data_IF_056562163721
#
_entry.id   IF_056562163721
#
_cell.length_a   1.000
_cell.length_b   1.000
_cell.length_c   1.000
_cell.angle_alpha   90.00
_cell.angle_beta   90.00
_cell.angle_gamma   90.00
#
_symmetry.space_group_name_H-M   'P 1'
#
loop_
_entity.id
_entity.type
_entity.pdbx_description
1 polymer ?
#
# COMPACT_ATOMS: atom_id res chain seq x y z
N UNK A 1 -6.42 -19.71 -9.31
CA UNK A 1 -6.29 -19.01 -8.58
C UNK A 1 -5.40 -19.68 -7.51
N UNK A 2 -5.03 -21.04 -7.32
CA UNK A 2 -4.15 -21.43 -6.37
C UNK A 2 -2.30 -20.84 -7.09
N UNK A 3 -2.31 -21.53 -8.17
CA UNK A 3 -0.77 -21.22 -8.59
C UNK A 3 -0.61 -20.05 -8.01
N UNK A 4 -0.96 -18.84 -8.62
CA UNK A 4 -1.03 -17.61 -8.28
C UNK A 4 -0.59 -17.12 -6.61
N UNK A 5 -1.59 -17.74 -5.60
CA UNK A 5 -0.98 -17.59 -4.37
C UNK A 5 0.00 -18.05 -3.82
N UNK A 6 0.62 -19.47 -4.06
CA UNK A 6 1.67 -20.08 -4.04
C UNK A 6 3.06 -19.00 -4.90
N UNK A 7 2.57 -18.47 -6.04
CA UNK A 7 3.88 -18.05 -6.26
C UNK A 7 3.99 -16.24 -5.91
N UNK A 8 2.68 -15.93 -5.25
CA UNK A 8 2.87 -14.56 -3.72
C UNK A 8 3.38 -14.56 -2.47
N UNK A 9 2.97 -16.15 -2.33
CA UNK A 9 3.66 -16.82 -0.67
C UNK A 9 5.04 -16.80 -0.72
N UNK A 10 6.03 -17.26 -2.28
CA UNK A 10 6.92 -17.90 -2.28
C UNK A 10 7.89 -16.28 -2.39
N UNK A 11 7.57 -15.52 -3.10
CA UNK A 11 8.03 -14.18 -3.66
C UNK A 11 7.49 -13.63 -1.94
N UNK A 12 7.03 -13.49 -1.40
CA UNK A 12 6.70 -13.14 0.07
C UNK A 12 7.95 -13.29 0.93
N UNK A 13 8.44 -14.75 1.24
CA UNK A 13 9.46 -15.06 1.72
C UNK A 13 10.72 -14.81 0.85
N UNK A 14 11.08 -15.42 -0.45
CA UNK A 14 12.12 -14.73 -0.89
C UNK A 14 12.66 -13.15 -0.78
N UNK A 15 11.44 -12.44 -1.17
CA UNK A 15 11.75 -10.97 -1.55
C UNK A 15 11.78 -10.38 -0.26
N UNK A 16 11.85 -10.75 1.13
CA UNK A 16 11.66 -10.02 2.41
C UNK A 16 12.60 -8.71 2.23
N UNK A 17 11.67 -7.42 2.82
CA UNK A 17 13.13 -6.27 3.20
C UNK A 17 13.64 -5.62 1.83
N UNK A 18 13.05 -6.33 0.56
CA UNK A 18 13.66 -5.88 -1.06
C UNK A 18 12.88 -4.91 -1.33
N UNK A 19 11.60 -4.04 -0.21
CA UNK A 19 10.75 -3.71 -1.48
C UNK A 19 9.92 -3.68 -2.04
N UNK A 20 9.34 -5.29 -2.05
CA UNK A 20 8.35 -5.62 -3.37
C UNK A 20 7.04 -5.91 -2.19
N UNK A 21 6.64 -6.81 -1.18
CA UNK A 21 5.79 -6.99 -0.91
C UNK A 21 4.54 -6.13 -1.08
N UNK A 22 4.66 -4.76 -0.62
CA UNK A 22 3.60 -3.58 -0.85
C UNK A 22 3.17 -3.51 -2.60
N UNK A 23 3.97 -3.58 -3.23
CA UNK A 23 3.85 -3.19 -5.24
C UNK A 23 3.24 -4.40 -5.65
N UNK A 24 3.43 -6.27 -4.72
CA UNK A 24 2.84 -7.25 -4.99
C UNK A 24 0.73 -7.42 -4.52
N UNK A 25 0.80 -6.82 -3.52
CA UNK A 25 -0.54 -6.56 -2.95
C UNK A 25 -1.23 -5.31 -3.72
N UNK A 26 -0.74 -3.99 -4.12
CA UNK A 26 -1.65 -3.24 -4.79
C UNK A 26 -1.75 -3.55 -6.18
N UNK A 27 -0.60 -4.15 -6.99
CA UNK A 27 -0.98 -4.58 -8.35
C UNK A 27 -1.92 -5.16 -8.33
N UNK A 28 -2.54 -6.41 -7.31
CA UNK A 28 -3.17 -7.27 -7.26
C UNK A 28 -4.77 -7.17 -6.59
N UNK A 29 -4.96 -6.17 -6.20
CA UNK A 29 -5.68 -5.14 -5.10
C UNK A 29 -5.92 -6.21 -3.82
N UNK A 30 -4.95 -6.55 -3.39
CA UNK A 30 -5.01 -7.03 -2.01
C UNK A 30 -4.81 -6.04 -0.76
N UNK A 31 -5.21 -6.08 0.22
CA UNK A 31 -5.49 -5.44 1.59
C UNK A 31 -3.89 -5.95 2.02
N UNK A 32 -3.09 -4.99 2.58
CA UNK A 32 -2.33 -5.14 3.82
C UNK A 32 -2.82 -5.84 5.38
N UNK A 33 -2.52 -6.69 5.51
CA UNK A 33 -3.15 -7.19 6.85
C UNK A 33 -1.38 -7.49 7.76
N UNK A 34 -2.10 -6.95 8.72
CA UNK A 34 -0.71 -7.19 9.93
C UNK A 34 -1.10 -7.80 11.25
N UNK A 35 -0.02 -8.42 12.16
CA UNK A 35 -0.81 -9.62 13.46
C UNK A 35 -0.79 -8.37 14.55
N UNK A 36 -1.63 -8.46 15.23
CA UNK A 36 -1.82 -7.44 16.09
C UNK A 36 -0.47 -7.25 17.10
N UNK A 37 0.47 -7.90 16.93
CA UNK A 37 1.56 -7.63 18.10
C UNK A 37 2.31 -6.57 16.97
N UNK A 38 2.08 -6.54 15.63
CA UNK A 38 2.98 -5.51 14.89
C UNK A 38 1.98 -4.39 14.41
N UNK A 39 0.90 -4.39 14.54
CA UNK A 39 -0.13 -3.22 14.15
C UNK A 39 0.02 -2.18 15.35
N UNK A 40 0.06 -0.46 14.85
CA UNK A 40 -0.07 0.25 15.77
C UNK A 40 -1.28 0.12 16.97
N UNK A 41 -2.17 -0.17 16.62
CA UNK A 41 -3.88 -0.75 17.30
C UNK A 41 -4.38 -1.58 16.20
N UNK A 42 -5.29 -2.16 17.24
CA UNK A 42 -5.95 -3.41 16.85
C UNK A 42 -7.16 -2.63 15.20
N UNK A 43 -7.83 -1.39 15.31
CA UNK A 43 -8.22 -0.99 14.17
C UNK A 43 -6.75 -0.54 12.94
N UNK A 44 -5.77 -0.69 13.68
CA UNK A 44 -4.61 -0.68 12.23
C UNK A 44 -4.36 -2.13 11.56
N UNK A 45 -4.68 -2.85 12.01
CA UNK A 45 -4.10 -4.24 11.74
C UNK A 45 -4.66 -4.41 10.11
N UNK A 46 -5.41 -4.28 9.29
CA UNK A 46 -6.02 -3.67 8.05
C UNK A 46 -5.72 -2.64 7.10
N UNK A 47 -5.73 -2.95 6.41
CA UNK A 47 -5.29 -1.32 5.32
C UNK A 47 -5.93 -2.26 4.21
N UNK A 48 -7.15 -1.54 3.70
CA UNK A 48 -8.14 -2.19 2.77
C UNK A 48 -7.25 -2.24 1.24
N UNK A 49 -7.82 -2.57 0.50
CA UNK A 49 -7.36 -2.73 -0.89
C UNK A 49 -7.92 -1.68 -1.44
N UNK A 50 -7.32 -0.66 -2.45
CA UNK A 50 -7.15 0.50 -2.97
C UNK A 50 -7.71 1.43 -1.89
N UNK A 51 -7.09 1.24 -0.78
CA UNK A 51 -6.99 2.60 0.62
C UNK A 51 -6.52 3.50 -0.18
N UNK A 52 -6.84 4.95 -0.81
CA UNK A 52 -5.97 5.95 -1.10
C UNK A 52 -5.14 6.06 -0.51
N UNK A 53 -4.57 5.61 0.72
CA UNK A 53 -3.01 6.17 1.53
C UNK A 53 -2.15 4.80 0.55
N UNK A 54 -2.73 3.57 -0.56
CA UNK A 54 -1.72 2.86 -1.47
C UNK A 54 -0.90 3.95 -2.00
N UNK A 55 -1.20 5.00 -1.92
CA UNK A 55 -0.43 6.35 -2.64
C UNK A 55 -0.17 7.79 -2.25
N UNK A 56 1.19 8.46 -2.66
CA UNK A 56 1.84 9.15 -1.56
C UNK A 56 0.83 10.36 -1.56
N UNK A 57 0.71 11.40 -0.63
CA UNK A 57 0.49 12.61 -1.51
C UNK A 57 1.11 13.30 -2.34
N UNK A 58 0.66 14.25 -3.14
CA UNK A 58 1.54 15.21 -3.39
C UNK A 58 2.19 16.45 -2.98
N UNK A 59 3.43 16.43 -2.46
CA UNK A 59 4.03 17.13 -1.58
C UNK A 59 3.59 18.62 -1.81
N UNK A 60 3.53 19.36 -0.66
CA UNK A 60 3.14 20.62 -0.34
C UNK A 60 3.82 21.95 -1.52
N UNK A 61 4.95 21.82 -1.61
CA UNK A 61 5.84 22.37 -2.36
C UNK A 61 5.08 22.91 -4.14
N UNK A 62 5.07 21.10 -4.24
CA UNK A 62 4.33 20.71 -5.73
C UNK A 62 2.56 21.67 -5.64
N UNK A 63 2.61 21.68 -5.16
CA UNK A 63 1.10 22.08 -5.23
C UNK A 63 0.55 23.19 -4.51
N UNK A 64 1.88 24.59 -4.58
CA UNK A 64 1.99 25.52 -4.12
C UNK A 64 2.93 26.26 -5.62
N UNK A 65 2.93 25.29 -6.39
CA UNK A 65 3.80 26.23 -7.19
C UNK A 65 3.07 26.13 -8.59
N UNK A 66 2.16 25.04 -8.45
CA UNK A 66 1.54 24.81 -9.78
C UNK A 66 0.06 24.67 -9.09
N UNK A 67 -0.82 25.95 -9.18
CA UNK A 67 -2.28 25.96 -8.98
C UNK A 67 -3.48 25.30 -9.75
N UNK A 68 -2.64 25.20 -11.08
CA UNK A 68 -3.78 23.96 -11.71
C UNK A 68 -3.04 22.36 -10.95
N UNK A 69 -2.21 22.49 -9.87
CA UNK A 69 -2.03 20.91 -9.80
C UNK A 69 -3.55 20.36 -8.82
N UNK A 70 -3.59 18.66 -9.38
CA UNK A 70 -4.70 18.30 -8.53
C UNK A 70 -4.42 17.50 -7.34
N UNK A 71 -4.68 17.37 -6.01
CA UNK A 71 -4.26 16.84 -5.04
C UNK A 71 -4.39 14.96 -5.69
N UNK A 72 -3.81 14.29 -5.20
CA UNK A 72 -4.27 12.66 -4.92
C UNK A 72 -5.43 12.27 -4.15
N UNK A 73 -7.16 11.82 -4.64
CA UNK A 73 -8.09 11.92 -4.12
C UNK A 73 -7.74 10.81 -2.70
N UNK A 74 -8.83 12.07 -1.62
CA UNK A 74 -8.92 11.24 0.16
C UNK A 74 -7.45 12.25 0.98
N UNK A 75 -6.45 12.99 -0.07
CA UNK A 75 -5.66 13.81 0.19
C UNK A 75 -6.37 15.69 0.15
N UNK A 76 -6.34 16.23 0.97
CA UNK A 76 -6.79 17.59 1.00
C UNK A 76 -5.72 18.29 0.96
#
# INVERSE_FOLDING_TARGET
>A
TQAINEVLNERYKELCYEGHRFFDLKRRGLPVTRSIADAPSAAGTTLEANNFRFVLPIPLPEMVANPAMKQNPGYQ
#
